data_IF_694827166550
#
_entry.id   IF_694827166550
#
_cell.length_a   1.000
_cell.length_b   1.000
_cell.length_c   1.000
_cell.angle_alpha   90.00
_cell.angle_beta   90.00
_cell.angle_gamma   90.00
#
_symmetry.space_group_name_H-M   'P 1'
#
loop_
_entity.id
_entity.type
_entity.pdbx_description
1 polymer ?
#
# COMPACT_ATOMS: atom_id res chain seq x y z
N UNK A 1 -17.96 21.32 -2.84
CA UNK A 1 -18.21 20.05 -1.47
C UNK A 1 -19.46 18.96 -1.60
N UNK A 2 -19.28 17.63 -1.50
CA UNK A 2 -20.06 16.54 -2.12
C UNK A 2 -21.02 16.49 -1.09
N UNK A 3 -21.20 17.05 0.30
CA UNK A 3 -22.43 17.20 1.13
C UNK A 3 -22.42 15.86 1.72
N UNK A 4 -21.35 15.21 1.41
CA UNK A 4 -21.26 13.93 2.72
C UNK A 4 -20.76 14.47 4.21
N UNK A 5 -21.26 14.39 5.51
CA UNK A 5 -21.08 14.68 6.69
C UNK A 5 -19.62 14.25 7.60
N UNK A 6 -18.93 15.24 7.89
CA UNK A 6 -17.64 14.63 7.87
C UNK A 6 -17.27 15.31 9.30
N UNK A 7 -17.09 14.48 10.40
CA UNK A 7 -16.64 14.83 11.63
C UNK A 7 -15.39 14.88 11.85
N UNK A 8 -14.40 15.92 11.53
CA UNK A 8 -12.80 16.52 11.90
C UNK A 8 -12.15 15.88 12.99
N UNK A 9 -12.36 14.97 12.84
CA UNK A 9 -11.28 14.12 14.37
C UNK A 9 -10.78 12.50 13.96
N UNK A 10 -9.83 12.32 15.16
CA UNK A 10 -9.29 10.97 15.04
C UNK A 10 -10.54 9.98 15.36
N UNK A 11 -10.64 8.62 15.04
CA UNK A 11 -11.39 7.72 15.85
C UNK A 11 -10.80 6.59 16.31
N UNK A 12 -11.83 6.64 17.60
CA UNK A 12 -10.88 6.21 19.08
C UNK A 12 -12.32 5.57 19.75
N UNK A 13 -11.86 5.05 21.00
CA UNK A 13 -12.63 4.65 22.05
C UNK A 13 -13.57 6.64 22.15
N UNK A 14 -12.63 7.04 22.71
CA UNK A 14 -13.73 8.48 23.34
C UNK A 14 -14.53 9.16 22.07
N UNK A 15 -13.94 9.05 20.62
CA UNK A 15 -14.58 9.68 19.61
C UNK A 15 -16.05 8.46 19.20
N UNK A 16 -16.04 7.24 19.69
CA UNK A 16 -17.16 6.38 19.70
C UNK A 16 -18.03 6.40 20.35
N UNK A 17 -17.79 6.90 21.70
CA UNK A 17 -18.45 7.02 22.94
C UNK A 17 -19.34 8.65 22.88
N UNK A 18 -18.52 9.54 22.51
CA UNK A 18 -19.01 10.88 22.19
C UNK A 18 -20.46 10.53 21.32
N UNK A 19 -20.13 9.95 19.56
CA UNK A 19 -21.24 9.77 19.07
C UNK A 19 -22.20 9.12 20.13
N UNK A 20 -21.69 7.97 20.23
CA UNK A 20 -23.06 7.00 21.14
C UNK A 20 -24.04 7.83 22.20
N UNK A 21 -23.85 8.69 22.54
CA UNK A 21 -24.28 9.33 23.67
C UNK A 21 -24.83 10.30 23.00
N UNK A 22 -24.78 10.76 21.55
CA UNK A 22 -25.61 11.26 20.59
C UNK A 22 -26.82 10.89 19.85
N UNK A 23 -26.70 9.65 20.62
CA UNK A 23 -27.98 8.64 20.07
C UNK A 23 -27.65 7.39 18.20
N UNK A 24 -26.06 8.08 17.89
CA UNK A 24 -25.61 7.28 16.98
C UNK A 24 -25.04 6.09 17.33
N UNK A 25 -25.43 4.96 16.47
CA UNK A 25 -25.09 4.12 16.08
C UNK A 25 -24.50 3.47 15.04
N UNK A 26 -23.80 2.61 14.84
CA UNK A 26 -23.76 1.64 13.14
C UNK A 26 -24.14 0.64 12.94
N UNK A 27 -24.63 0.16 11.59
CA UNK A 27 -25.15 -1.27 11.53
C UNK A 27 -23.61 -1.86 10.62
N UNK A 28 -23.16 -0.40 9.72
CA UNK A 28 -21.57 -0.87 9.15
C UNK A 28 -20.59 -0.22 9.29
N UNK A 29 -19.59 -0.10 9.77
CA UNK A 29 -18.36 0.41 9.81
C UNK A 29 -17.55 -0.02 8.89
N UNK A 30 -17.05 1.19 7.97
CA UNK A 30 -16.07 0.64 7.05
C UNK A 30 -14.74 1.58 7.35
N UNK A 31 -13.53 1.10 7.18
CA UNK A 31 -12.15 2.03 7.06
C UNK A 31 -11.61 0.76 5.53
N UNK A 32 -10.86 1.85 5.03
CA UNK A 32 -9.97 1.63 3.76
C UNK A 32 -8.65 1.77 3.81
N UNK A 33 -7.22 1.01 4.04
CA UNK A 33 -6.20 1.48 4.42
C UNK A 33 -5.76 2.35 5.55
N UNK A 34 -6.47 2.33 6.42
CA UNK A 34 -6.40 3.14 7.79
C UNK A 34 -6.03 2.11 9.13
N UNK A 35 -6.75 0.76 9.45
CA UNK A 35 -6.22 -0.14 10.21
C UNK A 35 -4.67 0.10 10.51
N UNK A 36 -4.06 -0.14 9.47
CA UNK A 36 -2.39 -0.19 9.15
C UNK A 36 -1.66 1.45 9.72
N UNK A 37 -2.47 2.39 9.51
CA UNK A 37 -1.89 3.48 9.60
C UNK A 37 -2.09 4.29 11.27
N UNK A 38 -2.66 3.59 11.73
CA UNK A 38 -3.17 4.01 13.64
C UNK A 38 -2.40 2.97 14.36
N UNK A 39 -1.74 4.05 15.11
CA UNK A 39 -0.37 4.29 16.21
C UNK A 39 -1.26 3.35 17.00
N UNK A 40 -2.07 3.62 17.52
CA UNK A 40 -2.65 2.92 19.13
C UNK A 40 -3.96 2.13 18.32
N UNK A 41 -3.56 0.91 17.76
CA UNK A 41 -4.76 0.48 17.03
C UNK A 41 -6.02 -0.18 17.95
N UNK A 42 -5.63 -1.12 19.15
CA UNK A 42 -6.77 -1.35 20.29
C UNK A 42 -7.47 -0.06 20.53
N UNK A 43 -7.15 1.15 20.45
CA UNK A 43 -8.06 1.97 20.97
C UNK A 43 -9.09 2.31 20.04
N UNK A 44 -8.62 2.22 18.52
CA UNK A 44 -8.89 2.33 17.44
C UNK A 44 -10.14 0.91 17.14
N UNK A 45 -9.87 -0.33 17.83
CA UNK A 45 -10.54 -1.35 17.04
C UNK A 45 -11.44 -1.18 18.30
N UNK A 46 -11.34 -0.96 19.68
CA UNK A 46 -11.93 -0.44 21.17
C UNK A 46 -13.07 0.08 20.40
N UNK A 47 -12.78 1.59 19.86
CA UNK A 47 -14.04 2.13 19.26
C UNK A 47 -14.82 2.04 18.15
N UNK A 48 -14.42 1.12 17.40
CA UNK A 48 -15.12 0.08 16.34
C UNK A 48 -16.41 -0.59 17.45
N UNK A 49 -15.70 -1.42 18.06
CA UNK A 49 -16.78 -2.70 19.00
C UNK A 49 -17.90 -0.99 19.54
N UNK A 50 -17.74 -0.16 20.00
CA UNK A 50 -18.52 0.39 20.97
C UNK A 50 -19.37 1.27 20.05
N UNK A 51 -19.50 1.42 18.77
CA UNK A 51 -20.05 2.53 17.96
C UNK A 51 -20.81 1.41 17.13
N UNK A 52 -20.55 -0.17 16.92
CA UNK A 52 -21.09 -0.89 16.55
C UNK A 52 -22.27 -1.45 17.44
N UNK A 53 -23.56 -1.28 16.37
CA UNK A 53 -24.77 -2.51 16.57
C UNK A 53 -24.50 -3.54 17.39
N UNK A 54 -25.28 -4.55 17.73
CA UNK A 54 -25.44 -5.67 18.24
C UNK A 54 -24.97 -6.76 17.18
N UNK A 55 -25.84 -6.41 15.82
CA UNK A 55 -25.76 -6.94 14.84
C UNK A 55 -25.23 -6.59 13.39
N UNK A 56 -24.46 -5.32 13.98
CA UNK A 56 -23.69 -5.03 13.00
C UNK A 56 -22.20 -5.60 12.41
N UNK A 57 -21.72 -4.89 11.35
CA UNK A 57 -20.92 -5.24 10.77
C UNK A 57 -19.63 -4.49 10.53
N UNK A 58 -18.33 -4.91 11.48
CA UNK A 58 -16.56 -3.67 10.68
C UNK A 58 -16.51 -4.77 8.97
N UNK A 59 -16.22 -3.51 8.35
CA UNK A 59 -15.08 -4.09 7.16
C UNK A 59 -14.24 -3.10 7.30
N UNK A 60 -12.96 -4.05 7.22
CA UNK A 60 -11.56 -2.83 7.58
C UNK A 60 -10.79 -4.06 5.95
N UNK A 61 -9.98 -2.82 5.01
CA UNK A 61 -9.10 -3.71 4.30
C UNK A 61 -8.03 -2.33 4.62
N UNK A 62 -6.26 -3.51 4.50
CA UNK A 62 -5.94 -3.54 4.59
C UNK A 62 -4.40 -4.00 3.33
N UNK A 63 -3.26 -3.27 3.35
CA UNK A 63 -2.53 -4.37 2.20
C UNK A 63 -1.92 -5.66 3.38
N UNK A 64 -1.91 -6.83 3.06
CA UNK A 64 -1.27 -8.03 3.37
C UNK A 64 -0.24 -8.27 3.57
N UNK A 65 0.18 -8.65 4.51
CA UNK A 65 1.55 -8.86 5.05
C UNK A 65 2.57 -10.21 3.90
N UNK A 66 1.53 -11.34 4.01
CA UNK A 66 2.02 -12.33 2.98
C UNK A 66 2.36 -12.11 1.69
N UNK A 67 1.60 -10.72 1.19
CA UNK A 67 1.87 -10.25 -0.38
C UNK A 67 3.15 -9.36 -0.22
N UNK A 68 3.03 -8.60 0.32
CA UNK A 68 4.06 -7.58 1.03
C UNK A 68 5.32 -8.54 0.61
N UNK A 69 5.50 -9.71 1.18
CA UNK A 69 6.76 -10.04 1.82
C UNK A 69 7.18 -11.10 0.74
N UNK A 70 6.48 -11.54 -0.09
CA UNK A 70 6.38 -12.31 -1.23
C UNK A 70 6.34 -11.36 -2.56
N UNK A 71 5.89 -10.39 -2.52
CA UNK A 71 6.09 -9.73 -3.51
C UNK A 71 7.31 -8.58 -3.46
N UNK A 72 8.05 -8.49 -2.62
CA UNK A 72 9.33 -7.98 -2.17
C UNK A 72 8.88 -6.28 -1.70
N UNK A 73 7.74 -5.93 -1.48
CA UNK A 73 7.20 -4.67 -1.87
C UNK A 73 7.83 -3.99 -0.45
N UNK A 74 8.95 -3.97 -0.57
CA UNK A 74 9.78 -2.88 0.77
C UNK A 74 9.55 -1.72 0.51
N UNK A 75 8.71 -0.94 -0.22
CA UNK A 75 9.11 0.30 -0.92
C UNK A 75 7.56 1.29 -0.06
N UNK A 76 6.60 -0.06 0.57
CA UNK A 76 5.15 -0.05 0.81
C UNK A 76 5.75 0.00 2.30
N UNK A 77 7.07 -0.23 3.29
CA UNK A 77 7.36 0.52 4.69
C UNK A 77 7.95 2.06 4.62
N UNK A 78 6.79 2.97 4.60
CA UNK A 78 7.14 3.97 4.90
C UNK A 78 6.13 4.70 6.31
N UNK A 79 6.65 5.94 7.28
CA UNK A 79 6.18 6.16 8.23
C UNK A 79 4.59 6.24 8.18
N UNK A 80 3.94 6.46 6.96
CA UNK A 80 1.98 6.53 7.97
C UNK A 80 1.91 4.51 8.08
N UNK A 81 2.74 4.00 7.61
CA UNK A 81 2.24 2.62 7.48
C UNK A 81 3.23 1.81 8.59
N UNK A 82 1.81 2.02 10.10
CA UNK A 82 2.68 1.92 11.00
C UNK A 82 2.97 0.26 11.68
N UNK A 83 1.67 -0.39 11.06
CA UNK A 83 1.52 -2.03 11.05
C UNK A 83 1.62 -2.39 9.73
N UNK A 84 2.05 -3.99 9.62
CA UNK A 84 2.13 -4.60 8.62
C UNK A 84 1.16 -6.24 8.68
N UNK A 85 -0.12 -5.67 8.51
CA UNK A 85 -0.70 -6.61 8.91
C UNK A 85 -1.23 -8.27 8.06
N UNK A 86 -0.80 -9.14 8.92
CA UNK A 86 -1.50 -10.82 8.52
C UNK A 86 -2.90 -11.14 8.77
N UNK A 87 -3.58 -12.07 8.13
CA UNK A 87 -5.11 -12.21 8.65
C UNK A 87 -4.84 -12.72 10.95
N UNK A 88 -3.61 -13.56 10.99
CA UNK A 88 -3.24 -13.72 12.65
C UNK A 88 -3.16 -12.65 12.98
N UNK A 89 -2.44 -11.15 12.77
CA UNK A 89 -2.20 -10.33 13.82
C UNK A 89 -3.80 -9.73 13.83
N UNK A 90 -4.32 -9.52 12.91
CA UNK A 90 -5.73 -9.03 13.01
C UNK A 90 -6.88 -9.50 13.89
N UNK A 91 -6.71 -10.90 13.50
CA UNK A 91 -7.70 -12.13 14.60
C UNK A 91 -7.30 -11.55 16.02
N UNK A 92 -6.42 -11.60 16.59
CA UNK A 92 -5.38 -11.44 17.81
C UNK A 92 -6.02 -10.41 17.91
N UNK A 93 -5.91 -9.28 17.82
CA UNK A 93 -6.31 -7.69 17.98
C UNK A 93 -7.85 -7.38 17.81
N UNK A 94 -9.07 -7.75 16.90
CA UNK A 94 -10.02 -8.15 17.17
C UNK A 94 -10.71 -9.00 18.32
N UNK A 95 -9.89 -9.86 18.46
CA UNK A 95 -10.12 -10.76 19.50
C UNK A 95 -9.89 -10.31 20.98
N UNK A 96 -9.08 -10.02 21.34
CA UNK A 96 -9.05 -8.97 22.87
C UNK A 96 -9.76 -7.61 23.04
N UNK A 97 -10.78 -7.11 21.59
CA UNK A 97 -11.73 -6.48 21.76
C UNK A 97 -12.94 -7.12 21.62
N UNK A 98 -13.28 -8.49 21.99
CA UNK A 98 -14.30 -9.49 21.76
C UNK A 98 -15.36 -9.26 21.13
N UNK A 99 -14.26 -9.04 19.54
CA UNK A 99 -14.81 -9.20 18.13
C UNK A 99 -14.38 -9.99 17.13
N UNK A 100 -14.84 -11.08 16.49
CA UNK A 100 -14.97 -12.07 15.73
C UNK A 100 -15.10 -11.74 14.54
N UNK A 101 -13.69 -12.09 13.60
CA UNK A 101 -13.39 -12.10 11.88
C UNK A 101 -14.49 -13.75 11.48
N UNK A 102 -15.42 -13.20 10.90
CA UNK A 102 -16.40 -14.11 10.19
C UNK A 102 -16.14 -14.62 8.30
N UNK A 103 -15.62 -13.31 7.96
CA UNK A 103 -15.53 -13.78 6.41
C UNK A 103 -13.73 -12.52 6.49
N UNK A 104 -13.59 -12.92 4.80
CA UNK A 104 -11.98 -12.63 4.33
C UNK A 104 -12.04 -12.58 3.06
N UNK A 105 -11.69 -11.28 1.92
CA UNK A 105 -11.66 -10.87 0.63
C UNK A 105 -10.05 -10.98 0.54
N UNK A 106 -9.67 -11.91 -0.35
CA UNK A 106 -8.29 -10.93 -1.39
C UNK A 106 -8.12 -10.31 -2.05
N UNK A 107 -8.13 -8.92 -2.16
CA UNK A 107 -8.30 -8.24 -3.23
C UNK A 107 -6.66 -7.62 -3.90
N UNK A 108 -6.71 -7.18 -5.41
CA UNK A 108 -5.38 -7.27 -5.68
C UNK A 108 -5.08 -5.47 -5.61
N UNK A 109 -5.92 -4.66 -5.02
CA UNK A 109 -5.42 -3.30 -4.11
C UNK A 109 -4.31 -3.25 -3.75
N UNK A 110 -3.25 -2.38 -4.25
CA UNK A 110 -2.44 -2.06 -3.42
C UNK A 110 -0.69 -3.00 -3.25
N UNK A 111 -1.20 -3.69 -3.98
CA UNK A 111 0.04 -4.82 -4.35
C UNK A 111 -0.34 -6.37 -3.69
N UNK A 112 -2.02 -6.31 -3.06
CA UNK A 112 -2.20 -7.27 -2.53
C UNK A 112 -3.39 -6.98 -1.26
N UNK A 113 -3.93 -7.27 -1.34
CA UNK A 113 -4.99 -6.67 0.51
C UNK A 113 -6.21 -7.56 0.58
N UNK A 114 -6.11 -7.49 2.38
CA UNK A 114 -7.01 -8.27 3.13
C UNK A 114 -8.72 -7.33 2.83
N UNK A 115 -9.57 -7.75 2.81
CA UNK A 115 -10.60 -7.03 3.45
C UNK A 115 -11.23 -7.98 4.25
N UNK A 116 -11.37 -7.66 5.44
CA UNK A 116 -11.77 -8.75 6.53
C UNK A 116 -13.42 -7.87 6.39
N UNK A 117 -13.86 -9.19 7.18
CA UNK A 117 -15.16 -8.78 8.11
C UNK A 117 -15.47 -9.71 9.29
N UNK A 118 -15.88 -8.73 10.39
CA UNK A 118 -15.92 -8.88 11.64
C UNK A 118 -16.92 -8.08 12.63
N UNK A 119 -17.66 -8.70 13.50
CA UNK A 119 -18.74 -8.28 14.56
C UNK A 119 -18.67 -8.45 15.80
N UNK A 120 -19.33 -8.56 16.76
CA UNK A 120 -19.16 -8.78 17.83
C UNK A 120 -19.71 -10.41 18.14
N UNK A 121 -18.42 -10.96 19.09
CA UNK A 121 -18.18 -12.47 19.24
C UNK A 121 -19.57 -13.13 19.36
N UNK A 122 -20.30 -12.90 20.14
CA UNK A 122 -21.56 -13.25 20.50
C UNK A 122 -22.52 -13.75 19.40
N UNK A 123 -22.52 -12.32 18.27
CA UNK A 123 -23.34 -12.51 17.54
C UNK A 123 -22.85 -12.72 16.12
N UNK A 124 -21.42 -13.08 15.79
CA UNK A 124 -20.41 -13.13 14.61
C UNK A 124 -21.48 -14.30 13.98
N UNK A 125 -21.43 -14.32 12.77
CA UNK A 125 -21.73 -16.01 11.89
C UNK A 125 -20.05 -16.86 12.08
N UNK A 126 -20.69 -17.86 12.19
CA UNK A 126 -19.02 -18.79 11.87
C UNK A 126 -18.45 -17.99 10.89
N UNK A 127 -17.15 -18.97 11.30
CA UNK A 127 -15.70 -18.50 10.31
C UNK A 127 -16.11 -19.02 9.02
N UNK A 128 -15.94 -18.31 7.60
CA UNK A 128 -16.26 -18.57 6.53
C UNK A 128 -14.68 -19.50 5.96
N UNK A 129 -14.84 -20.70 5.08
CA UNK A 129 -14.69 -21.44 4.52
C UNK A 129 -13.06 -20.08 3.81
N UNK A 130 -13.37 -18.75 3.35
CA UNK A 130 -12.28 -18.10 3.32
C UNK A 130 -11.24 -18.01 3.99
N UNK A 131 -11.67 -17.76 5.57
CA UNK A 131 -11.33 -17.62 6.74
C UNK A 131 -10.42 -18.58 7.22
N UNK A 132 -10.99 -19.93 7.00
CA UNK A 132 -10.27 -21.28 7.23
C UNK A 132 -9.24 -21.44 6.35
N UNK A 133 -8.99 -20.92 4.96
CA UNK A 133 -8.25 -21.27 3.94
C UNK A 133 -7.16 -20.51 4.45
N UNK A 134 -7.43 -19.53 4.36
CA UNK A 134 -6.40 -18.17 4.54
C UNK A 134 -5.51 -18.21 5.76
N UNK A 135 -6.57 -18.99 6.97
CA UNK A 135 -5.61 -19.46 8.24
C UNK A 135 -4.83 -20.31 7.88
N UNK A 136 -4.82 -21.60 6.96
CA UNK A 136 -3.94 -22.17 6.63
C UNK A 136 -2.96 -22.06 5.82
N UNK A 137 -3.57 -20.91 4.64
CA UNK A 137 -2.27 -20.78 3.94
C UNK A 137 -1.08 -19.97 5.14
N UNK A 138 -1.65 -18.78 5.83
CA UNK A 138 -0.35 -17.98 6.49
C UNK A 138 0.30 -19.14 7.62
N UNK A 139 -0.16 -20.31 7.93
CA UNK A 139 -0.07 -21.41 8.89
C UNK A 139 0.88 -22.31 8.18
N UNK A 140 0.90 -22.36 7.21
CA UNK A 140 1.87 -23.11 6.12
C UNK A 140 2.89 -22.33 5.83
N UNK A 141 3.16 -21.37 5.42
CA UNK A 141 4.38 -20.11 5.38
C UNK A 141 5.07 -20.04 6.01
N UNK A 142 4.14 -19.93 7.69
CA UNK A 142 4.74 -19.51 8.83
C UNK A 142 4.75 -18.70 9.38
N UNK A 143 3.83 -17.60 9.01
CA UNK A 143 3.65 -16.05 9.40
C UNK A 143 3.92 -15.30 10.59
N UNK A 144 3.88 -16.46 11.85
CA UNK A 144 4.01 -16.36 13.36
C UNK A 144 5.60 -16.59 13.90
N UNK A 145 6.59 -17.09 12.67
CA UNK A 145 7.84 -17.63 12.89
C UNK A 145 8.40 -16.62 12.35
N UNK A 146 9.85 -16.40 13.28
CA UNK A 146 10.78 -15.09 12.61
C UNK A 146 11.51 -15.63 11.38
N UNK A 147 11.65 -16.95 11.14
CA UNK A 147 12.31 -18.00 10.11
C UNK A 147 11.45 -17.45 8.85
N UNK A 148 10.12 -17.29 8.80
CA UNK A 148 9.31 -16.66 7.26
C UNK A 148 9.88 -15.55 6.83
N UNK A 149 10.36 -14.67 7.62
CA UNK A 149 11.12 -13.12 7.65
C UNK A 149 12.56 -13.38 7.30
N UNK A 150 13.25 -14.59 7.91
CA UNK A 150 14.89 -14.55 7.42
C UNK A 150 14.76 -14.54 5.91
N UNK A 151 15.72 -13.91 5.79
CA UNK A 151 16.08 -13.51 4.23
C UNK A 151 15.49 -12.24 3.39
N UNK A 152 13.98 -11.68 3.71
CA UNK A 152 13.35 -10.62 3.16
C UNK A 152 14.16 -9.48 2.99
N UNK A 153 14.85 -8.99 3.90
CA UNK A 153 16.18 -8.23 4.11
C UNK A 153 17.12 -8.13 3.02
N UNK A 154 17.81 -9.44 2.38
CA UNK A 154 18.58 -9.93 1.54
C UNK A 154 18.08 -9.74 0.18
N UNK A 155 16.65 -10.24 0.10
CA UNK A 155 15.93 -10.30 -1.09
C UNK A 155 15.67 -8.50 -1.83
N UNK A 156 15.44 -7.10 -0.39
CA UNK A 156 15.28 -6.01 -0.48
C UNK A 156 16.79 -5.57 -1.18
N UNK A 157 18.28 -5.84 -0.13
CA UNK A 157 19.32 -5.54 -0.69
C UNK A 157 19.25 -5.78 -2.23
N UNK A 158 19.40 -7.13 -2.93
CA UNK A 158 19.21 -7.76 -4.12
C UNK A 158 18.55 -6.77 -5.33
N UNK A 159 16.74 -6.56 -4.45
CA UNK A 159 16.84 -5.91 -5.47
C UNK A 159 16.88 -4.74 -5.66
N UNK A 160 17.36 -3.49 -4.91
CA UNK A 160 18.76 -2.74 -4.89
C UNK A 160 19.42 -2.55 -5.91
N UNK A 161 20.10 -4.02 -5.48
CA UNK A 161 21.40 -3.86 -6.21
C UNK A 161 21.19 -4.03 -7.31
N UNK A 162 19.95 -4.53 -8.39
CA UNK A 162 19.68 -4.84 -9.71
C UNK A 162 19.16 -3.46 -10.15
N UNK A 163 18.57 -2.71 -9.61
CA UNK A 163 17.99 -1.48 -9.90
C UNK A 163 18.95 -0.58 -10.17
N UNK A 164 19.69 -0.36 -9.19
CA UNK A 164 21.14 0.05 -9.26
C UNK A 164 21.96 -0.25 -10.49
N UNK A 165 22.03 -1.51 -10.79
CA UNK A 165 22.74 -1.53 -12.24
C UNK A 165 22.06 -1.58 -13.46
N UNK A 166 21.00 -1.42 -13.16
CA UNK A 166 20.35 -1.04 -14.61
C UNK A 166 20.04 0.40 -14.53
N UNK A 167 19.81 1.14 -13.66
CA UNK A 167 20.20 2.72 -13.66
C UNK A 167 21.37 3.05 -13.91
N UNK A 168 22.81 2.55 -13.52
CA UNK A 168 23.98 3.19 -13.76
C UNK A 168 24.22 2.75 -15.50
N UNK A 169 23.98 1.44 -15.66
CA UNK A 169 23.72 0.91 -17.06
C UNK A 169 23.28 2.01 -17.69
N UNK A 170 21.85 2.12 -18.20
CA UNK A 170 21.31 3.07 -18.40
C UNK A 170 21.99 4.22 -18.42
N UNK A 171 22.48 5.14 -17.86
CA UNK A 171 23.40 6.27 -17.77
C UNK A 171 24.34 6.23 -18.16
N UNK A 172 25.47 4.96 -18.23
CA UNK A 172 26.27 4.92 -19.08
C UNK A 172 26.30 4.42 -20.37
N UNK A 173 25.43 3.85 -20.87
CA UNK A 173 24.86 4.02 -22.52
C UNK A 173 24.18 5.85 -23.02
N UNK A 174 24.40 6.27 -22.07
CA UNK A 174 23.53 7.78 -22.75
C UNK A 174 22.09 7.92 -22.43
N UNK A 175 21.63 7.07 -22.06
CA UNK A 175 20.18 6.97 -21.74
C UNK A 175 19.49 7.75 -20.42
N UNK A 176 18.20 8.13 -21.06
CA UNK A 176 17.66 9.38 -20.46
C UNK A 176 16.70 8.23 -19.48
N UNK A 177 16.42 8.48 -18.21
CA UNK A 177 15.57 8.15 -17.65
C UNK A 177 14.50 8.75 -16.39
N UNK A 178 13.14 9.03 -16.85
CA UNK A 178 12.15 9.71 -16.21
C UNK A 178 11.34 8.64 -15.21
N UNK A 179 10.56 9.02 -14.39
CA UNK A 179 9.80 8.37 -13.28
C UNK A 179 8.51 8.95 -13.57
N UNK A 180 7.43 7.92 -13.42
CA UNK A 180 6.24 7.97 -13.81
C UNK A 180 5.56 7.90 -12.56
N UNK A 181 4.63 8.91 -11.89
CA UNK A 181 4.09 8.25 -10.29
C UNK A 181 4.87 10.10 -9.47
N UNK A 182 4.17 9.66 -8.53
CA UNK A 182 5.00 10.19 -7.13
C UNK A 182 4.42 9.87 -5.80
N UNK A 183 3.87 8.42 -5.97
CA UNK A 183 3.89 8.20 -4.38
C UNK A 183 4.06 8.13 -3.41
N UNK A 184 4.04 8.02 -2.02
CA UNK A 184 4.43 7.97 -0.61
C UNK A 184 5.37 6.89 -0.73
N UNK A 185 4.97 5.32 -1.49
CA UNK A 185 6.40 4.11 -1.51
C UNK A 185 7.30 4.46 -2.86
N UNK A 186 7.02 5.24 -3.59
CA UNK A 186 7.88 6.07 -4.25
C UNK A 186 9.12 6.17 -3.93
N UNK A 187 8.94 6.96 -2.66
CA UNK A 187 9.76 7.66 -1.76
C UNK A 187 10.67 7.34 -1.08
N UNK A 188 10.26 5.82 -0.75
CA UNK A 188 10.71 4.82 0.31
C UNK A 188 11.67 4.09 -0.47
N UNK A 189 11.51 3.69 -1.88
CA UNK A 189 12.12 3.43 -2.96
C UNK A 189 13.51 4.10 -3.46
N UNK A 190 12.83 5.08 -3.86
CA UNK A 190 14.26 6.29 -4.03
C UNK A 190 15.05 6.19 -2.97
N UNK A 191 14.92 6.70 -2.39
CA UNK A 191 15.61 7.25 -0.52
C UNK A 191 16.17 6.04 -0.82
N UNK A 192 15.84 4.90 -0.18
CA UNK A 192 16.87 3.50 0.29
C UNK A 192 17.62 3.03 -1.09
N UNK A 193 17.17 3.06 -1.88
CA UNK A 193 18.39 3.07 -2.66
C UNK A 193 19.19 3.72 -3.62
N UNK A 194 19.41 5.49 -2.60
CA UNK A 194 19.86 6.34 -2.73
C UNK A 194 20.10 7.12 -4.78
N UNK A 195 18.73 6.91 -5.56
CA UNK A 195 18.38 7.32 -6.36
C UNK A 195 18.19 8.87 -6.05
N UNK A 196 18.83 9.58 -7.40
CA UNK A 196 18.40 10.78 -6.92
C UNK A 196 18.40 11.24 -8.83
N UNK A 197 18.90 12.74 -8.87
CA UNK A 197 18.68 14.09 -10.43
C UNK A 197 20.07 12.57 -11.18
N UNK A 198 20.87 12.22 -10.80
CA UNK A 198 22.19 11.50 -11.59
C UNK A 198 21.28 10.59 -12.08
N UNK A 199 20.68 9.92 -11.66
CA UNK A 199 20.16 8.63 -12.38
C UNK A 199 18.19 8.88 -12.57
N UNK A 200 17.82 9.58 -12.01
CA UNK A 200 16.60 9.91 -12.54
C UNK A 200 16.32 11.43 -12.95
N UNK A 201 15.98 11.56 -14.34
CA UNK A 201 16.24 13.16 -14.28
C UNK A 201 14.66 14.09 -14.02
N UNK A 202 13.95 13.27 -13.91
CA UNK A 202 12.61 14.03 -13.00
C UNK A 202 11.68 12.86 -12.84
N UNK A 203 10.01 13.04 -12.67
CA UNK A 203 9.10 12.37 -12.47
C UNK A 203 7.88 13.07 -12.71
N UNK A 204 7.20 12.26 -13.08
CA UNK A 204 5.71 13.54 -13.46
C UNK A 204 4.80 12.43 -12.34
N UNK A 205 3.66 13.73 -12.20
CA UNK A 205 2.62 12.76 -11.92
C UNK A 205 0.95 13.34 -12.70
N UNK A 206 -0.03 12.58 -12.19
CA UNK A 206 -1.13 13.63 -12.51
C UNK A 206 -1.92 14.26 -11.49
N UNK A 207 -1.49 14.02 -10.29
CA UNK A 207 -1.81 14.84 -9.39
C UNK A 207 -1.15 16.51 -9.53
N UNK A 208 -1.91 17.50 -9.76
CA UNK A 208 -1.91 19.04 -10.59
C UNK A 208 -0.79 19.56 -8.52
N UNK A 209 -1.28 19.41 -7.50
CA UNK A 209 -0.86 19.66 -6.68
C UNK A 209 0.78 19.77 -5.76
N UNK A 210 1.23 18.06 -6.76
CA UNK A 210 2.49 18.10 -6.96
C UNK A 210 3.15 18.24 -7.87
N UNK A 211 2.67 19.28 -8.71
CA UNK A 211 3.56 19.95 -9.84
C UNK A 211 4.36 20.72 -9.54
N UNK A 212 5.57 21.38 -10.26
CA UNK A 212 6.36 22.24 -9.46
C UNK A 212 7.19 21.53 -7.88
N UNK A 213 6.93 20.51 -7.73
CA UNK A 213 7.07 19.98 -6.34
C UNK A 213 8.24 19.58 -6.54
N UNK A 214 9.15 18.54 -5.11
CA UNK A 214 10.26 17.80 -5.51
C UNK A 214 9.51 16.91 -4.34
N UNK A 215 9.91 15.67 -4.88
CA UNK A 215 10.26 14.35 -4.53
C UNK A 215 10.94 14.43 -2.61
N UNK A 216 10.52 14.28 -1.50
CA UNK A 216 10.99 13.95 -0.10
C UNK A 216 12.42 13.65 -0.29
N UNK A 217 13.64 13.97 0.27
CA UNK A 217 14.93 13.36 0.32
C UNK A 217 15.78 13.05 -0.98
N UNK A 218 14.98 12.51 -2.00
CA UNK A 218 15.66 12.52 -3.36
C UNK A 218 15.67 14.02 -4.12
N UNK A 219 14.88 14.67 -3.62
CA UNK A 219 14.72 16.14 -4.67
C UNK A 219 14.67 15.93 -5.93
N UNK A 220 13.78 15.11 -6.66
CA UNK A 220 13.65 14.96 -7.95
C UNK A 220 12.47 15.79 -8.54
N UNK A 221 12.42 16.68 -9.43
CA UNK A 221 11.24 17.59 -9.49
C UNK A 221 10.57 16.94 -10.22
N UNK A 222 9.23 17.10 -9.62
CA UNK A 222 7.71 16.96 -10.34
C UNK A 222 6.87 17.85 -11.32
N UNK A 223 6.78 17.23 -12.54
CA UNK A 223 5.86 18.01 -13.44
C UNK A 223 4.81 17.20 -13.70
N UNK A 224 4.01 17.90 -14.99
CA UNK A 224 2.91 17.17 -15.73
C UNK A 224 3.05 16.29 -16.41
N UNK A 225 2.33 14.62 -17.02
CA UNK A 225 2.62 13.90 -17.56
C UNK A 225 2.65 14.20 -18.97
N UNK A 226 2.31 15.44 -19.58
CA UNK A 226 2.83 15.84 -20.80
C UNK A 226 4.03 16.29 -21.29
N UNK A 227 5.30 16.33 -20.22
CA UNK A 227 6.24 16.51 -19.92
C UNK A 227 7.73 15.50 -20.73
N UNK A 228 6.71 14.44 -20.41
CA UNK A 228 7.17 12.73 -21.43
C UNK A 228 7.55 13.09 -22.35
N UNK A 229 6.07 13.78 -23.08
CA UNK A 229 6.04 14.28 -24.72
C UNK A 229 7.16 14.56 -25.26
N UNK A 230 7.39 16.31 -24.30
CA UNK A 230 8.41 16.92 -24.39
C UNK A 230 9.67 16.50 -24.55
N UNK A 231 9.76 16.00 -23.61
CA UNK A 231 11.51 15.50 -23.11
C UNK A 231 12.02 13.84 -23.92
N UNK A 232 10.85 13.22 -24.26
CA UNK A 232 11.45 11.47 -24.76
C UNK A 232 12.02 10.62 -24.45
N UNK A 233 11.84 10.72 -22.81
CA UNK A 233 13.10 9.69 -22.59
C UNK A 233 13.11 8.50 -22.83
N UNK A 234 14.14 7.86 -22.74
CA UNK A 234 14.43 6.25 -23.05
C UNK A 234 13.83 5.25 -22.35
N UNK A 235 13.66 5.69 -20.78
CA UNK A 235 13.11 4.56 -19.99
C UNK A 235 11.97 5.59 -19.00
N UNK A 236 11.27 4.46 -18.52
CA UNK A 236 9.98 5.67 -17.70
C UNK A 236 10.03 4.27 -16.58
N UNK A 237 10.47 5.07 -15.65
CA UNK A 237 10.20 4.43 -14.36
C UNK A 237 8.89 4.35 -13.71
N UNK A 238 7.96 3.67 -13.21
CA UNK A 238 6.62 3.38 -12.77
C UNK A 238 7.20 3.29 -11.52
N UNK A 239 6.48 4.13 -10.72
CA UNK A 239 6.86 4.37 -9.15
C UNK A 239 5.05 3.77 -8.22
N UNK A 240 4.26 3.85 -9.20
CA UNK A 240 3.21 3.10 -8.58
C UNK A 240 2.83 1.72 -9.18
N UNK A 241 3.85 1.32 -9.53
CA UNK A 241 4.13 -0.22 -9.56
C UNK A 241 2.83 -1.30 -9.27
N UNK A 242 1.86 -1.05 -8.41
CA UNK A 242 1.06 -1.60 -8.58
C UNK A 242 -0.50 -1.36 -9.59
N UNK A 243 -0.23 -0.03 -10.35
CA UNK A 243 -0.74 0.44 -11.67
C UNK A 243 -0.13 -0.06 -12.77
N UNK A 244 0.91 -0.86 -12.75
CA UNK A 244 2.05 -1.07 -14.00
C UNK A 244 1.17 -1.46 -15.40
N UNK A 245 0.23 -2.32 -15.07
CA UNK A 245 -0.60 -2.32 -16.84
C UNK A 245 -1.20 -1.14 -16.94
N UNK A 246 -2.15 -0.64 -16.17
CA UNK A 246 -2.71 0.60 -16.57
C UNK A 246 -2.00 1.55 -16.99
N UNK A 247 -1.24 1.84 -16.41
CA UNK A 247 0.25 3.30 -16.85
C UNK A 247 0.76 3.01 -18.10
N UNK A 248 1.34 1.19 -18.26
CA UNK A 248 2.27 0.63 -19.39
C UNK A 248 1.28 0.98 -20.71
N UNK A 249 -0.29 0.74 -19.95
CA UNK A 249 -1.37 0.81 -21.23
C UNK A 249 -1.21 2.52 -22.00
N UNK A 250 -1.45 3.43 -20.75
CA UNK A 250 -1.75 4.68 -21.40
C UNK A 250 -0.01 5.35 -21.27
N UNK A 251 1.04 4.79 -21.21
CA UNK A 251 2.32 5.35 -22.04
C UNK A 251 2.60 4.79 -23.47
N UNK A 252 1.92 3.60 -23.78
CA UNK A 252 2.36 3.11 -24.89
C UNK A 252 2.84 4.15 -25.82
N UNK A 253 2.31 5.19 -26.32
CA UNK A 253 2.85 6.10 -27.17
C UNK A 253 4.15 6.74 -27.14
N UNK A 254 5.15 6.24 -26.36
CA UNK A 254 6.33 6.34 -25.74
C UNK A 254 7.22 5.33 -26.63
N UNK A 255 6.65 4.72 -27.13
CA UNK A 255 7.53 3.57 -28.26
C UNK A 255 7.74 4.26 -29.14
N UNK A 256 6.95 5.67 -29.65
CA UNK A 256 6.96 5.87 -31.13
C UNK A 256 8.33 6.51 -31.17
N UNK A 257 9.16 6.82 -30.54
CA UNK A 257 10.42 7.35 -30.19
C UNK A 257 12.14 6.00 -29.20
N UNK A 258 10.61 5.13 -29.31
CA UNK A 258 11.68 3.85 -28.51
C UNK A 258 12.00 3.83 -27.18
N UNK A 259 11.14 4.64 -26.34
CA UNK A 259 10.76 4.69 -25.08
C UNK A 259 10.50 3.30 -24.25
N UNK A 260 10.74 2.84 -22.85
CA UNK A 260 10.38 1.65 -22.89
C UNK A 260 9.77 2.42 -21.16
N UNK A 261 8.79 1.65 -20.53
CA UNK A 261 8.64 1.25 -19.20
C UNK A 261 9.49 0.41 -18.32
N UNK A 262 9.54 0.78 -17.14
CA UNK A 262 10.38 -0.43 -15.82
C UNK A 262 9.91 -0.36 -14.94
N UNK A 263 9.53 -1.52 -14.54
CA UNK A 263 8.92 -1.66 -13.54
C UNK A 263 10.11 -2.15 -12.19
N UNK A 264 9.76 -1.35 -10.90
CA UNK A 264 11.80 -1.51 -10.21
C UNK A 264 11.36 -2.55 -9.23
N UNK A 265 10.77 -3.19 -8.85
CA UNK A 265 9.99 -4.35 -7.51
C UNK A 265 8.95 -5.33 -8.68
N UNK A 266 9.05 -6.18 -7.81
CA UNK A 266 9.79 -6.90 -7.28
C UNK A 266 11.43 -7.11 -7.91
N UNK A 267 11.49 -7.22 -8.98
CA UNK A 267 12.68 -7.48 -9.68
C UNK A 267 12.80 -6.16 -10.98
N UNK A 268 13.57 -5.95 -11.47
CA UNK A 268 13.63 -4.94 -12.62
C UNK A 268 13.44 -5.56 -13.75
N UNK A 269 12.11 -4.45 -14.66
CA UNK A 269 11.83 -5.37 -15.68
C UNK A 269 11.47 -4.63 -16.58
N UNK A 270 12.05 -4.43 -17.65
CA UNK A 270 12.00 -3.52 -18.71
C UNK A 270 10.28 -4.36 -19.24
N UNK A 271 9.80 -3.32 -19.45
CA UNK A 271 8.84 -3.40 -20.58
C UNK A 271 8.39 -3.50 -21.70
N UNK A 272 7.95 -4.56 -22.95
CA UNK A 272 7.89 -4.13 -23.92
C UNK A 272 7.35 -2.74 -24.63
#
# INVERSE_FOLDING_TARGET
>A
ERSVPTLVRFFGAATADMLAAEGQRADLLVGNNVLAHVPDINDFVEGMRRLLKPAGTITMEFPHLLRLVEGNQFDTIYHEHFSYLSLYAVEQVFAAHGLALFDVEELPTHGGSLRIYAGHAGHAPAASERVLALRAEEAAVGVTNLSYYAGFGERVRETKRKLLEFLIGARRAGKTVAGYGAPGKGNTLLNYCGIRTDMLDYTVDRNPFKHGKFLPGTQIPIFAPEHIIATKPDYVLILPWNLRDEISAQLQYIRAWGGRCVVPIPEVQVLP
#
